data_IF_259635517602
#
_entry.id   IF_259635517602
#
_cell.length_a   1.000
_cell.length_b   1.000
_cell.length_c   1.000
_cell.angle_alpha   90.00
_cell.angle_beta   90.00
_cell.angle_gamma   90.00
#
_symmetry.space_group_name_H-M   'P 1'
#
loop_
_entity.id
_entity.type
_entity.pdbx_description
1 polymer ?
#
# COMPACT_ATOMS: atom_id res chain seq x y z
N UNK A 1 -12.28 18.74 23.98
CA UNK A 1 -10.51 18.85 24.28
C UNK A 1 -10.28 17.57 23.05
N UNK A 2 -9.96 17.77 21.91
CA UNK A 2 -9.40 16.84 21.32
C UNK A 2 -8.47 17.12 19.84
N UNK A 3 -7.42 18.01 20.63
CA UNK A 3 -6.10 18.56 19.36
C UNK A 3 -5.29 17.73 19.16
N UNK A 4 -4.68 16.38 20.53
CA UNK A 4 -3.77 15.56 21.08
C UNK A 4 -3.60 14.02 19.72
N UNK A 5 -4.46 14.34 18.51
CA UNK A 5 -3.46 13.26 17.31
C UNK A 5 -2.74 13.52 16.61
N UNK A 6 -1.53 12.79 16.98
CA UNK A 6 -0.23 13.19 16.86
C UNK A 6 -0.30 12.58 15.25
N UNK A 7 0.09 13.55 14.24
CA UNK A 7 -0.13 13.44 12.64
C UNK A 7 0.27 11.90 12.50
N UNK A 8 -0.69 11.11 11.48
CA UNK A 8 0.09 9.96 11.17
C UNK A 8 1.15 10.27 10.26
N UNK A 9 2.20 10.00 10.61
CA UNK A 9 3.75 10.37 9.72
C UNK A 9 3.42 9.28 8.95
N UNK A 10 3.68 9.52 7.60
CA UNK A 10 3.71 8.70 6.56
C UNK A 10 4.97 8.05 6.37
N UNK A 11 5.36 6.91 5.56
CA UNK A 11 6.78 6.39 5.34
C UNK A 11 7.27 5.72 7.03
N UNK A 12 8.54 5.07 6.84
CA UNK A 12 9.37 4.81 7.91
C UNK A 12 10.65 4.78 7.61
N UNK A 13 11.11 6.49 7.47
CA UNK A 13 12.54 7.10 7.22
C UNK A 13 12.80 7.44 8.31
N UNK A 14 12.42 7.40 9.74
CA UNK A 14 12.93 8.26 10.78
C UNK A 14 13.11 9.89 10.06
N UNK A 15 14.51 10.15 11.28
CA UNK A 15 15.00 11.77 10.25
C UNK A 15 15.20 12.10 9.10
N UNK A 16 15.35 11.31 8.32
CA UNK A 16 16.31 11.23 7.31
C UNK A 16 15.45 12.06 5.79
N UNK A 17 16.16 12.80 5.59
CA UNK A 17 15.72 13.99 4.63
C UNK A 17 15.89 13.64 3.13
N UNK A 18 16.95 12.43 2.78
CA UNK A 18 17.18 11.92 1.86
C UNK A 18 16.52 10.91 1.19
N UNK A 19 15.91 10.88 0.61
CA UNK A 19 15.40 9.73 -0.18
C UNK A 19 15.83 8.90 -1.40
N UNK A 20 15.98 7.60 -1.44
CA UNK A 20 16.64 7.11 -2.75
C UNK A 20 15.85 6.09 -3.40
N UNK A 21 15.81 5.32 -4.44
CA UNK A 21 15.33 4.57 -4.80
C UNK A 21 14.39 3.81 -4.09
N UNK A 22 15.15 2.72 -3.10
CA UNK A 22 15.01 1.60 -2.11
C UNK A 22 14.14 2.00 -1.07
N UNK A 23 13.77 3.28 -0.73
CA UNK A 23 13.19 3.85 0.51
C UNK A 23 11.85 3.81 -0.29
N UNK A 24 11.18 4.18 -1.82
CA UNK A 24 10.20 3.98 -2.21
C UNK A 24 9.62 2.59 -2.25
N UNK A 25 10.53 1.81 -2.20
CA UNK A 25 10.15 0.53 -2.15
C UNK A 25 9.77 0.02 -1.15
N UNK A 26 8.37 -0.04 -0.76
CA UNK A 26 7.99 -0.32 0.81
C UNK A 26 7.14 -0.78 0.86
N UNK A 27 6.30 -0.69 2.09
CA UNK A 27 4.98 -1.87 2.15
C UNK A 27 3.85 -0.58 2.44
N UNK A 28 4.35 0.54 2.95
CA UNK A 28 3.62 1.70 3.14
C UNK A 28 4.41 3.04 2.19
N UNK A 29 3.41 3.89 1.64
CA UNK A 29 3.71 5.37 0.89
C UNK A 29 4.46 6.03 1.40
N UNK A 30 5.85 6.83 1.18
CA UNK A 30 6.37 7.74 1.87
C UNK A 30 5.41 8.98 1.82
N UNK A 31 4.46 9.11 1.18
CA UNK A 31 3.61 10.70 1.53
C UNK A 31 2.33 10.40 1.05
N UNK A 32 1.75 11.29 1.59
CA UNK A 32 0.66 11.44 0.12
C UNK A 32 0.84 12.23 -1.05
N UNK A 33 0.27 12.12 -2.08
CA UNK A 33 0.46 12.37 -3.65
C UNK A 33 0.16 14.17 -3.50
N UNK A 34 -0.61 14.37 -2.47
CA UNK A 34 -1.14 15.62 -2.27
C UNK A 34 0.30 16.68 -1.96
N UNK A 35 1.14 15.80 -1.33
CA UNK A 35 2.44 16.34 -0.78
C UNK A 35 4.08 16.42 -1.30
N UNK A 36 3.44 15.57 -2.95
CA UNK A 36 4.74 15.28 -3.78
C UNK A 36 4.76 16.56 -4.80
N UNK A 37 6.03 16.70 -5.13
CA UNK A 37 6.73 17.72 -6.11
C UNK A 37 7.73 16.93 -7.11
N UNK A 38 7.62 17.34 -8.20
CA UNK A 38 9.45 16.37 -9.21
C UNK A 38 9.28 17.74 -10.12
N UNK A 39 10.18 17.69 -10.34
CA UNK A 39 10.70 18.40 -12.11
C UNK A 39 9.87 17.35 -13.39
N UNK A 40 9.56 18.60 -13.91
CA UNK A 40 9.03 18.47 -15.32
C UNK A 40 9.94 17.37 -16.35
N UNK A 41 9.54 16.66 -17.17
CA UNK A 41 11.02 16.27 -17.75
C UNK A 41 11.14 14.48 -17.49
N UNK A 42 10.98 14.47 -16.43
CA UNK A 42 11.67 13.11 -15.96
C UNK A 42 10.46 11.47 -16.63
N UNK A 43 11.38 11.20 -17.49
CA UNK A 43 10.51 9.98 -17.93
C UNK A 43 10.05 9.00 -16.97
N UNK A 44 8.58 8.60 -17.15
CA UNK A 44 7.81 7.97 -16.46
C UNK A 44 6.92 7.04 -17.45
N UNK A 45 7.02 5.77 -17.25
CA UNK A 45 5.83 4.31 -17.38
C UNK A 45 4.93 4.70 -17.39
N UNK A 46 4.03 5.42 -18.12
CA UNK A 46 2.45 5.73 -17.84
C UNK A 46 1.93 4.11 -18.07
N UNK A 47 2.27 3.12 -18.92
CA UNK A 47 1.56 2.13 -18.27
C UNK A 47 1.97 1.19 -17.83
N UNK A 48 3.02 1.09 -17.08
CA UNK A 48 3.64 0.60 -15.79
C UNK A 48 2.38 0.82 -14.61
N UNK A 49 1.72 1.76 -14.79
CA UNK A 49 0.66 2.87 -13.66
C UNK A 49 -1.07 1.85 -14.28
N UNK A 50 -1.15 1.45 -15.46
CA UNK A 50 -2.31 1.11 -15.83
C UNK A 50 -2.68 0.07 -14.83
N UNK A 51 -4.02 0.08 -13.95
CA UNK A 51 -4.41 -0.99 -12.96
C UNK A 51 -4.37 -0.73 -11.50
N UNK A 52 -3.15 -0.14 -11.18
CA UNK A 52 -2.72 0.11 -9.90
C UNK A 52 -3.14 1.00 -9.53
N UNK A 53 -3.54 0.80 -7.74
CA UNK A 53 -4.73 1.52 -6.94
C UNK A 53 -3.65 2.34 -6.03
N UNK A 54 -2.30 1.97 -6.23
CA UNK A 54 -1.09 2.55 -5.30
C UNK A 54 -0.20 3.32 -6.24
N UNK A 55 -1.31 4.29 -7.21
CA UNK A 55 -0.16 4.84 -8.83
C UNK A 55 0.69 5.57 -8.23
N UNK A 56 0.65 5.88 -6.68
CA UNK A 56 1.60 7.14 -6.12
C UNK A 56 2.74 6.90 -5.90
N UNK A 57 2.91 5.21 -4.83
CA UNK A 57 3.66 4.65 -4.79
C UNK A 57 5.29 4.30 -5.71
N UNK A 58 4.19 3.94 -7.34
CA UNK A 58 4.87 3.84 -8.45
C UNK A 58 5.61 5.01 -8.91
N UNK A 59 4.68 6.34 -8.97
CA UNK A 59 5.50 7.66 -9.18
C UNK A 59 6.74 8.08 -8.29
N UNK A 60 6.52 8.14 -7.15
CA UNK A 60 7.89 8.23 -6.63
C UNK A 60 8.95 7.63 -6.51
N UNK A 61 8.98 6.26 -6.76
CA UNK A 61 9.78 5.34 -7.25
C UNK A 61 10.41 5.72 -8.61
N UNK A 62 9.64 5.79 -9.66
CA UNK A 62 10.07 5.96 -11.21
C UNK A 62 10.80 7.68 -10.79
N UNK A 63 10.20 8.80 -9.94
CA UNK A 63 11.01 9.88 -9.95
C UNK A 63 12.49 9.52 -9.05
N UNK A 64 12.49 8.91 -8.49
CA UNK A 64 13.68 8.56 -7.34
C UNK A 64 14.80 7.70 -8.19
N UNK A 65 14.20 7.45 -9.38
CA UNK A 65 14.82 6.77 -10.47
C UNK A 65 15.84 7.82 -11.37
N UNK A 66 15.46 9.15 -11.39
CA UNK A 66 15.79 10.00 -11.33
C UNK A 66 16.78 10.87 -11.06
N UNK A 67 17.02 10.69 -9.57
CA UNK A 67 17.29 11.37 -8.56
C UNK A 67 17.12 11.04 -7.30
N UNK A 68 17.53 11.90 -6.10
CA UNK A 68 17.09 11.12 -5.32
C UNK A 68 15.83 12.16 -4.45
N UNK A 69 14.85 11.75 -3.68
CA UNK A 69 13.98 12.53 -3.34
C UNK A 69 14.30 13.77 -1.67
N UNK A 70 13.69 14.73 -1.72
CA UNK A 70 14.28 15.59 -0.74
C UNK A 70 12.73 15.59 0.16
N UNK A 71 13.12 15.16 1.41
CA UNK A 71 11.80 15.55 2.46
C UNK A 71 12.03 16.95 2.94
N UNK A 72 10.74 17.82 2.69
CA UNK A 72 11.05 19.00 3.91
C UNK A 72 10.08 18.95 4.89
N UNK A 73 10.36 18.81 6.14
CA UNK A 73 10.37 18.39 7.55
C UNK A 73 9.10 19.46 8.11
N UNK A 74 7.84 19.50 6.85
CA UNK A 74 7.12 20.87 7.61
C UNK A 74 6.07 20.24 7.28
N UNK A 75 4.65 20.65 7.81
CA UNK A 75 3.48 20.27 6.89
C UNK A 75 3.51 20.68 5.56
N UNK A 76 3.41 20.12 4.33
CA UNK A 76 3.48 20.31 3.35
C UNK A 76 1.60 20.13 2.62
N UNK A 77 1.08 19.73 3.62
CA UNK A 77 -0.63 19.31 2.81
C UNK A 77 -1.79 18.82 3.84
N UNK A 78 -2.64 19.25 3.91
CA UNK A 78 -3.83 18.31 4.46
C UNK A 78 -4.52 17.61 3.61
N UNK A 79 -4.81 16.27 3.62
CA UNK A 79 -5.68 15.20 3.59
C UNK A 79 -7.00 15.29 3.82
N UNK A 80 -8.35 15.16 3.74
CA UNK A 80 -9.78 14.48 3.70
C UNK A 80 -9.87 13.54 3.60
N UNK A 81 -9.88 12.58 4.56
CA UNK A 81 -10.15 10.85 3.67
C UNK A 81 -11.53 10.90 3.84
N UNK A 82 -12.33 10.90 2.31
CA UNK A 82 -14.08 10.38 2.57
C UNK A 82 -14.59 9.03 2.51
N UNK A 83 -15.37 8.76 3.18
CA UNK A 83 -15.63 7.37 3.34
C UNK A 83 -16.29 6.41 2.00
N UNK A 84 -16.49 7.56 0.76
CA UNK A 84 -16.78 6.76 -0.34
C UNK A 84 -15.61 6.83 -1.69
N UNK A 85 -13.92 7.31 -0.61
CA UNK A 85 -13.02 7.23 -1.32
C UNK A 85 -12.53 6.31 -2.28
N UNK A 86 -11.28 6.17 -2.88
CA UNK A 86 -10.93 4.90 -3.16
C UNK A 86 -9.95 4.66 -2.33
N UNK A 87 -9.09 5.42 -1.89
CA UNK A 87 -8.22 4.34 -0.94
C UNK A 87 -9.28 3.75 0.32
N UNK A 88 -10.36 3.94 0.53
CA UNK A 88 -11.36 3.00 1.73
C UNK A 88 -12.11 2.18 0.75
N UNK A 89 -12.18 1.59 -0.41
CA UNK A 89 -12.98 0.70 -1.25
C UNK A 89 -11.98 0.19 -1.82
N UNK A 90 -10.33 0.15 -2.40
CA UNK A 90 -9.82 -0.40 -2.71
C UNK A 90 -8.51 -0.34 -1.90
N UNK A 91 -8.08 0.29 -0.46
CA UNK A 91 -7.09 0.20 0.32
C UNK A 91 -6.77 -0.67 0.65
N UNK A 92 -7.56 -1.79 0.83
CA UNK A 92 -7.99 -2.74 2.29
C UNK A 92 -8.39 -4.64 1.14
N UNK A 93 -7.73 -5.36 2.61
CA UNK A 93 -8.18 -6.67 1.97
C UNK A 93 -7.30 -7.07 1.14
N UNK A 94 -7.50 -8.72 0.83
CA UNK A 94 -6.21 -9.62 -0.26
C UNK A 94 -5.92 -9.08 -1.74
N UNK A 95 -7.01 -8.26 -2.19
CA UNK A 95 -7.14 -7.59 -3.52
C UNK A 95 -6.40 -6.21 -3.33
N UNK A 96 -5.86 -6.19 -2.12
CA UNK A 96 -5.00 -4.63 -2.18
C UNK A 96 -3.59 -5.05 -2.45
N UNK A 97 -3.19 -6.68 -1.45
CA UNK A 97 -2.21 -6.66 -1.16
C UNK A 97 -1.43 -7.45 -2.47
N UNK A 98 -2.34 -8.38 -3.37
CA UNK A 98 -2.08 -8.54 -5.12
C UNK A 98 -1.91 -7.77 -5.92
N UNK A 99 -2.50 -6.52 -5.62
CA UNK A 99 -2.54 -5.44 -6.23
C UNK A 99 -0.79 -4.98 -6.24
N UNK A 100 -0.25 -4.78 -4.99
CA UNK A 100 0.52 -4.50 -4.42
C UNK A 100 1.77 -5.70 -5.23
N UNK A 101 1.62 -6.38 -5.66
CA UNK A 101 2.77 -7.11 -5.51
C UNK A 101 2.69 -6.95 -7.20
N UNK A 102 1.85 -7.11 -7.76
CA UNK A 102 1.57 -6.22 -9.71
C UNK A 102 2.78 -5.17 -9.31
N UNK A 103 2.21 -4.33 -8.88
CA UNK A 103 2.84 -3.25 -8.94
C UNK A 103 4.22 -2.74 -8.54
N UNK A 104 5.03 -4.24 -7.32
CA UNK A 104 6.61 -4.33 -7.53
C UNK A 104 7.00 -4.98 -8.51
N UNK A 105 6.57 -6.18 -9.10
CA UNK A 105 6.91 -6.62 -10.31
C UNK A 105 6.98 -5.61 -11.48
N UNK A 106 5.99 -4.73 -11.54
CA UNK A 106 6.43 -3.18 -12.51
C UNK A 106 7.97 -2.32 -12.27
N UNK A 107 7.78 -2.19 -11.05
CA UNK A 107 8.55 -1.31 -10.24
C UNK A 107 10.13 -1.88 -10.35
N UNK A 108 10.27 -3.29 -10.35
CA UNK A 108 11.35 -4.06 -10.21
C UNK A 108 12.14 -3.88 -11.68
N UNK A 109 10.66 -4.47 -12.95
CA UNK A 109 11.40 -4.38 -14.40
C UNK A 109 11.37 -3.03 -14.26
N UNK A 110 11.20 -1.62 -14.20
CA UNK A 110 10.99 -0.25 -14.90
C UNK A 110 12.69 -0.02 -14.02
N UNK A 111 12.96 -0.74 -12.61
CA UNK A 111 14.63 -0.27 -12.50
C UNK A 111 15.66 -1.31 -12.90
N UNK A 112 15.18 -2.16 -14.12
CA UNK A 112 15.89 -2.96 -14.54
C UNK A 112 16.71 -3.86 -13.82
N UNK A 113 15.71 -4.52 -12.77
CA UNK A 113 15.92 -5.22 -11.62
C UNK A 113 17.07 -4.76 -10.46
N UNK A 114 17.66 -3.47 -10.24
CA UNK A 114 18.12 -3.28 -9.74
C UNK A 114 18.24 -3.36 -8.15
N UNK A 115 16.89 -3.35 -8.04
CA UNK A 115 16.82 -2.93 -6.60
C UNK A 115 15.81 -4.37 -6.41
N UNK A 116 16.07 -5.77 -6.73
CA UNK A 116 15.67 -6.78 -6.71
C UNK A 116 15.52 -7.38 -5.12
N UNK A 117 16.07 -7.17 -4.64
CA UNK A 117 16.44 -8.23 -3.53
C UNK A 117 15.12 -7.16 -2.24
N UNK A 118 15.70 -5.56 -2.41
CA UNK A 118 14.52 -4.84 -1.78
C UNK A 118 12.80 -5.15 -2.07
N UNK A 119 12.87 -5.36 -3.34
CA UNK A 119 11.48 -5.71 -3.92
C UNK A 119 10.94 -7.08 -3.30
N UNK A 120 11.71 -8.43 -3.80
CA UNK A 120 11.52 -9.44 -2.82
C UNK A 120 11.19 -9.20 -1.62
N UNK A 121 11.76 -8.53 -0.52
CA UNK A 121 11.84 -8.63 0.51
C UNK A 121 10.15 -7.58 1.29
N UNK A 122 10.04 -7.33 0.42
CA UNK A 122 8.89 -6.00 0.21
C UNK A 122 7.49 -7.09 -0.30
N UNK A 123 7.81 -8.12 -1.12
CA UNK A 123 6.76 -8.70 -2.18
C UNK A 123 6.65 -10.26 -0.66
N UNK A 124 7.19 -10.74 -0.17
CA UNK A 124 7.47 -10.93 0.93
C UNK A 124 6.33 -10.64 1.99
N UNK A 125 6.09 -9.81 2.85
CA UNK A 125 5.36 -8.84 3.54
C UNK A 125 4.05 -8.90 2.87
N UNK A 126 3.84 -8.67 1.81
CA UNK A 126 2.43 -8.65 1.17
C UNK A 126 1.98 -10.21 1.18
N UNK A 127 2.85 -11.06 0.58
CA UNK A 127 2.66 -12.63 0.50
C UNK A 127 1.54 -13.23 1.95
N UNK A 128 3.10 -12.51 2.88
CA UNK A 128 2.39 -13.08 4.48
C UNK A 128 0.84 -12.62 5.08
N UNK A 129 0.76 -11.38 4.21
CA UNK A 129 -0.39 -10.61 4.74
C UNK A 129 -1.87 -11.07 4.11
N UNK A 130 -1.53 -11.88 2.96
CA UNK A 130 -2.36 -11.99 2.19
C UNK A 130 -2.75 -13.82 2.67
N UNK A 131 -1.72 -14.84 3.08
CA UNK A 131 -2.17 -16.27 3.84
C UNK A 131 -2.51 -15.97 4.92
N UNK A 132 -2.27 -14.75 5.81
CA UNK A 132 -3.08 -14.51 7.09
C UNK A 132 -4.32 -14.37 6.97
N UNK A 133 -5.12 -13.43 5.92
CA UNK A 133 -6.49 -12.65 5.72
C UNK A 133 -6.67 -14.16 4.96
N UNK A 134 -6.52 -14.94 4.27
CA UNK A 134 -7.41 -16.35 3.78
C UNK A 134 -7.72 -17.19 5.18
N UNK A 135 -6.49 -17.80 6.06
CA UNK A 135 -6.69 -18.27 6.79
C UNK A 135 -7.83 -17.60 8.10
N UNK A 136 -7.83 -16.09 8.18
CA UNK A 136 -9.25 -16.08 9.05
C UNK A 136 -9.88 -16.02 8.44
N UNK A 137 -10.43 -15.47 7.07
CA UNK A 137 -11.53 -16.25 6.21
C UNK A 137 -12.39 -17.39 6.44
N UNK A 138 -11.49 -18.81 6.42
CA UNK A 138 -11.33 -20.04 6.53
C UNK A 138 -12.01 -20.56 7.73
N UNK A 139 -11.44 -19.71 8.74
CA UNK A 139 -11.69 -19.82 10.16
C UNK A 139 -13.20 -19.19 10.05
N UNK A 140 -13.32 -18.22 9.31
CA UNK A 140 -14.96 -17.21 10.20
C UNK A 140 -15.86 -18.01 9.37
N UNK A 141 -15.48 -19.08 8.01
CA UNK A 141 -16.43 -19.37 7.02
C UNK A 141 -16.58 -20.76 7.89
N UNK A 142 -15.93 -21.67 8.72
CA UNK A 142 -16.06 -22.63 9.35
C UNK A 142 -16.79 -22.26 11.23
N UNK A 143 -16.63 -21.46 11.50
CA UNK A 143 -17.50 -21.09 12.64
C UNK A 143 -19.31 -20.74 12.33
N UNK A 144 -18.71 -20.06 11.03
CA UNK A 144 -20.68 -19.99 10.39
C UNK A 144 -21.36 -21.89 10.03
N UNK A 145 -20.34 -21.51 9.49
CA UNK A 145 -21.12 -23.56 9.12
C UNK A 145 -21.53 -24.18 10.66
N UNK A 146 -20.31 -24.27 11.34
CA UNK A 146 -20.14 -24.68 12.84
C UNK A 146 -21.73 -24.71 13.72
N UNK A 147 -21.67 -23.07 13.72
CA UNK A 147 -23.40 -22.29 13.80
C UNK A 147 -24.57 -22.44 12.96
N UNK A 148 -24.65 -22.77 12.01
CA UNK A 148 -25.86 -23.21 10.84
C UNK A 148 -25.67 -24.48 11.16
N UNK A 149 -24.45 -25.59 11.91
CA UNK A 149 -25.45 -26.81 11.98
C UNK A 149 -25.98 -26.60 13.67
N UNK A 150 -25.73 -26.33 14.41
CA UNK A 150 -26.16 -25.90 15.79
C UNK A 150 -27.29 -25.51 15.86
N UNK A 151 -27.65 -24.55 15.01
CA UNK A 151 -29.30 -23.94 15.16
C UNK A 151 -30.21 -24.76 13.63
N UNK A 152 -29.52 -26.17 13.37
CA UNK A 152 -30.57 -26.86 12.79
C UNK A 152 -30.87 -27.82 13.84
N UNK A 153 -29.60 -27.84 14.45
CA UNK A 153 -29.55 -29.28 15.41
C UNK A 153 -30.43 -28.92 16.55
N UNK A 154 -30.88 -27.82 16.94
CA UNK A 154 -31.83 -27.20 18.05
C UNK A 154 -33.27 -26.47 17.53
N UNK A 155 -33.62 -27.31 16.27
CA UNK A 155 -35.09 -26.96 16.57
C UNK A 155 -35.28 -25.74 15.22
N UNK A 156 -34.61 -24.60 15.46
CA UNK A 156 -35.08 -23.51 14.47
C UNK A 156 -35.93 -23.64 13.18
N UNK A 157 -36.48 -24.50 12.61
CA UNK A 157 -37.58 -24.33 11.60
C UNK A 157 -38.58 -23.74 11.62
N UNK A 158 -39.01 -22.80 10.98
CA UNK A 158 -40.56 -22.12 10.96
C UNK A 158 -40.92 -22.71 9.61
#
# INVERSE_FOLDING_TARGET
DGLDRVPRLFGDHGDRTVLGVEDTISSRALCHTSAFMYRAGIPLDTEASKGIYSGDMLLFSMVAGAGPLVCIPEVMSVYRKHPGGISEEYGRGIDYHRNRLVMLDRLDRFHEYRYRDRVEEVKAVHAQQIARLQAEAGRSGMLRRSLGKVRRLLGGGR
#
